data_IF_497944381205
#
_entry.id   IF_497944381205
#
_cell.length_a   1.000
_cell.length_b   1.000
_cell.length_c   1.000
_cell.angle_alpha   90.00
_cell.angle_beta   90.00
_cell.angle_gamma   90.00
#
_symmetry.space_group_name_H-M   'P 1'
#
loop_
_entity.id
_entity.type
_entity.pdbx_description
1 polymer ?
#
# COMPACT_ATOMS: atom_id res chain seq x y z
N UNK A 1 -15.97 -28.20 -1.81
CA UNK A 1 -15.93 -26.99 -1.21
C UNK A 1 -15.92 -25.77 -0.65
N UNK A 2 -17.47 -25.18 -0.82
CA UNK A 2 -18.23 -24.00 -0.89
C UNK A 2 -17.41 -22.98 -0.60
N UNK A 3 -16.53 -22.57 -0.92
CA UNK A 3 -15.51 -20.41 -0.63
C UNK A 3 -16.78 -19.86 -0.16
N UNK A 4 -16.73 -19.75 1.32
CA UNK A 4 -17.96 -18.68 1.96
C UNK A 4 -17.46 -17.43 1.05
N UNK A 5 -18.67 -16.91 0.50
CA UNK A 5 -19.04 -15.42 -0.68
C UNK A 5 -17.93 -14.53 0.55
N UNK A 6 -16.87 -14.15 0.47
CA UNK A 6 -16.57 -12.91 1.10
C UNK A 6 -18.00 -11.50 0.98
N UNK A 7 -18.02 -11.29 2.19
CA UNK A 7 -18.83 -9.83 1.90
C UNK A 7 -17.91 -9.02 2.15
N UNK A 8 -17.54 -8.34 0.65
CA UNK A 8 -16.78 -7.04 0.53
C UNK A 8 -16.80 -5.89 1.26
N UNK A 9 -17.98 -5.88 1.69
CA UNK A 9 -18.86 -4.77 2.49
C UNK A 9 -18.61 -4.96 3.54
N UNK A 10 -18.67 -5.47 4.25
CA UNK A 10 -18.34 -5.79 5.53
C UNK A 10 -17.03 -6.11 6.01
N UNK A 11 -15.84 -6.50 5.36
CA UNK A 11 -14.67 -6.60 5.75
C UNK A 11 -14.29 -5.04 5.01
N UNK A 12 -14.40 -4.47 4.56
CA UNK A 12 -13.80 -3.09 4.56
C UNK A 12 -14.22 -2.50 5.59
N UNK A 13 -15.37 -2.38 6.26
CA UNK A 13 -16.42 -1.78 7.32
C UNK A 13 -15.27 -2.86 8.79
N UNK A 14 -15.28 -3.97 8.81
CA UNK A 14 -14.32 -4.02 10.10
C UNK A 14 -13.12 -3.39 9.49
N UNK A 15 -12.34 -3.65 8.92
CA UNK A 15 -11.18 -3.21 8.56
C UNK A 15 -11.14 -2.05 9.08
N UNK A 16 -11.91 -1.06 8.29
CA UNK A 16 -11.74 0.12 9.14
C UNK A 16 -12.27 0.74 10.28
N UNK A 17 -12.87 -0.28 10.84
CA UNK A 17 -12.99 0.27 12.47
C UNK A 17 -11.86 -0.23 13.06
N UNK A 18 -10.94 -0.68 12.49
CA UNK A 18 -9.37 -1.02 13.37
C UNK A 18 -8.66 -0.40 13.15
N UNK A 19 -8.89 0.48 12.37
CA UNK A 19 -7.93 1.78 11.90
C UNK A 19 -7.19 2.43 13.15
N UNK A 20 -6.30 3.11 13.57
CA UNK A 20 -5.65 3.96 14.37
C UNK A 20 -6.33 4.79 13.91
N UNK A 21 -6.44 5.70 15.08
CA UNK A 21 -7.26 6.68 14.62
C UNK A 21 -6.37 8.01 14.78
N UNK A 22 -5.38 7.64 16.07
CA UNK A 22 -4.07 8.43 16.69
C UNK A 22 -3.47 7.69 17.15
N UNK A 23 -1.92 8.05 16.83
CA UNK A 23 -0.62 7.48 17.57
C UNK A 23 -0.44 8.14 18.54
N UNK A 24 -0.35 7.39 19.60
CA UNK A 24 0.08 8.07 21.28
C UNK A 24 1.39 7.48 21.54
N UNK A 25 2.22 8.50 21.70
CA UNK A 25 3.32 8.67 22.30
C UNK A 25 3.63 7.70 23.41
N UNK A 26 2.88 8.00 24.28
CA UNK A 26 2.78 7.25 25.52
C UNK A 26 2.84 5.63 25.47
N UNK A 27 1.28 5.26 24.23
CA UNK A 27 1.50 4.29 23.67
C UNK A 27 2.96 3.62 23.43
N UNK A 28 3.40 4.04 22.52
CA UNK A 28 5.00 3.99 22.13
C UNK A 28 5.61 3.78 23.05
N UNK A 29 6.03 4.51 24.18
CA UNK A 29 6.59 4.42 25.40
C UNK A 29 6.71 3.03 25.99
N UNK A 30 5.28 3.00 26.55
CA UNK A 30 4.65 1.32 27.26
C UNK A 30 4.58 0.38 26.33
N UNK A 31 5.06 0.26 25.33
CA UNK A 31 5.65 -0.86 24.48
C UNK A 31 6.83 -0.95 24.42
N UNK A 32 7.68 0.06 24.59
CA UNK A 32 9.36 0.02 24.29
C UNK A 32 9.45 1.29 25.06
N UNK A 33 10.39 1.05 26.60
CA UNK A 33 11.23 2.56 26.59
C UNK A 33 12.12 3.10 25.92
N UNK A 34 12.97 2.07 25.15
CA UNK A 34 13.78 2.27 24.23
C UNK A 34 13.24 3.16 22.67
N UNK A 35 12.05 2.56 21.71
CA UNK A 35 12.02 2.45 21.00
C UNK A 35 10.96 4.27 20.89
N UNK A 36 10.67 4.44 21.89
CA UNK A 36 9.76 6.11 21.57
C UNK A 36 11.08 7.11 21.40
N UNK A 37 12.49 6.91 21.60
CA UNK A 37 13.56 8.08 21.93
C UNK A 37 13.99 7.73 20.06
N UNK A 38 13.62 6.95 19.17
CA UNK A 38 14.06 7.03 17.88
C UNK A 38 13.33 7.70 16.59
N UNK A 39 13.72 8.61 15.91
CA UNK A 39 12.81 8.67 14.96
C UNK A 39 12.44 7.81 13.90
N UNK A 40 13.15 7.10 14.19
CA UNK A 40 12.42 5.84 12.95
C UNK A 40 11.64 5.46 13.28
N UNK A 41 11.75 4.74 14.79
CA UNK A 41 10.11 3.90 14.80
C UNK A 41 8.91 4.71 14.98
N UNK A 42 9.07 5.76 15.28
CA UNK A 42 7.94 6.68 15.26
C UNK A 42 7.41 7.56 13.64
N UNK A 43 8.24 7.02 12.77
CA UNK A 43 8.62 7.39 11.04
C UNK A 43 7.33 5.87 11.09
N UNK A 44 7.96 4.73 11.06
CA UNK A 44 7.63 3.43 10.54
C UNK A 44 5.91 3.39 11.01
N UNK A 45 5.52 3.71 12.59
CA UNK A 45 4.34 3.67 12.44
C UNK A 45 3.09 4.80 11.98
N UNK A 46 3.94 5.76 11.79
CA UNK A 46 3.19 6.82 11.23
C UNK A 46 2.90 6.40 10.34
N UNK A 47 3.90 5.78 9.21
CA UNK A 47 3.78 5.51 7.97
C UNK A 47 2.74 4.13 7.36
N UNK A 48 2.97 3.20 8.17
CA UNK A 48 2.15 2.21 8.13
C UNK A 48 0.41 2.59 8.74
N UNK A 49 0.22 3.10 9.54
CA UNK A 49 -0.69 3.79 9.44
C UNK A 49 -1.68 4.64 8.58
N UNK A 50 -0.57 5.69 8.01
CA UNK A 50 -1.39 6.48 6.76
C UNK A 50 -1.70 5.34 5.47
N UNK A 51 -0.15 4.53 5.40
CA UNK A 51 -0.94 3.76 4.33
C UNK A 51 -2.13 2.34 4.14
N UNK A 52 -2.15 2.20 5.75
CA UNK A 52 -3.55 1.35 5.88
C UNK A 52 -4.41 2.32 5.51
N UNK A 53 -5.14 3.30 6.27
CA UNK A 53 -5.18 4.38 5.85
C UNK A 53 -6.63 4.34 4.53
N UNK A 54 -5.29 4.72 3.58
CA UNK A 54 -5.08 4.99 2.32
C UNK A 54 -5.78 3.87 1.45
N UNK A 55 -5.20 2.61 1.88
CA UNK A 55 -5.39 1.34 1.00
C UNK A 55 -7.24 1.29 1.68
N UNK A 56 -7.74 1.55 2.62
CA UNK A 56 -8.81 1.09 3.12
C UNK A 56 -9.84 2.09 2.15
N UNK A 57 -9.99 3.35 2.00
CA UNK A 57 -9.94 4.15 1.95
C UNK A 57 -9.96 4.38 -0.12
N UNK A 58 -8.99 3.78 -0.50
CA UNK A 58 -9.17 3.81 -1.91
C UNK A 58 -10.10 2.44 -2.42
N UNK A 59 -9.39 1.52 -1.02
CA UNK A 59 -10.77 -0.10 -1.76
C UNK A 59 -12.52 0.28 -1.51
N UNK A 60 -13.00 0.93 -0.40
CA UNK A 60 -14.40 1.20 -0.83
C UNK A 60 -14.46 2.05 -1.62
N UNK A 61 -13.41 3.26 -1.90
CA UNK A 61 -13.67 4.16 -3.06
C UNK A 61 -14.57 3.08 -4.52
N UNK A 62 -13.29 2.13 -4.74
CA UNK A 62 -12.96 1.12 -5.72
C UNK A 62 -14.08 -0.01 -5.89
N UNK A 63 -14.79 -0.61 -4.58
CA UNK A 63 -15.64 -1.34 -4.02
C UNK A 63 -17.22 -0.59 -4.72
N UNK A 64 -17.48 1.10 -4.31
CA UNK A 64 -18.53 1.98 -4.70
C UNK A 64 -18.81 2.02 -6.20
N UNK A 65 -17.68 2.46 -6.85
CA UNK A 65 -17.26 2.83 -7.72
C UNK A 65 -17.76 1.59 -8.73
N UNK A 66 -17.35 0.11 -8.75
CA UNK A 66 -17.77 -0.98 -9.20
C UNK A 66 -19.44 -1.59 -9.34
N UNK A 67 -19.45 -0.79 -7.89
CA UNK A 67 -20.95 -1.71 -8.08
C UNK A 67 -22.23 -0.50 -8.53
N UNK A 68 -21.52 0.55 -9.22
CA UNK A 68 -22.21 1.25 -10.15
C UNK A 68 -22.16 1.20 -11.41
N UNK A 69 -21.19 -0.05 -11.26
CA UNK A 69 -21.01 -0.21 -13.05
C UNK A 69 -19.88 0.54 -13.80
N UNK A 70 -18.95 1.34 -12.54
CA UNK A 70 -18.55 2.15 -13.57
C UNK A 70 -16.89 1.10 -13.51
N UNK A 71 -16.60 0.07 -14.01
CA UNK A 71 -15.62 -0.88 -13.74
C UNK A 71 -14.43 -0.30 -14.46
N UNK A 72 -14.20 0.30 -15.16
CA UNK A 72 -12.42 1.29 -15.63
C UNK A 72 -12.03 2.26 -14.39
N UNK A 73 -12.64 2.67 -13.67
CA UNK A 73 -12.58 3.50 -12.82
C UNK A 73 -12.70 2.67 -11.47
N UNK A 74 -13.26 1.56 -11.19
CA UNK A 74 -13.00 0.60 -10.31
C UNK A 74 -11.63 -0.15 -10.20
N UNK A 75 -11.28 -0.41 -11.67
CA UNK A 75 -10.12 -0.65 -12.04
C UNK A 75 -8.99 0.10 -11.85
N UNK A 76 -8.72 1.36 -11.90
CA UNK A 76 -7.98 2.06 -11.76
C UNK A 76 -7.73 2.42 -10.20
N UNK A 77 -8.56 2.57 -9.27
CA UNK A 77 -8.81 2.39 -7.92
C UNK A 77 -7.92 1.06 -7.53
N UNK A 78 -8.55 -0.42 -7.89
CA UNK A 78 -8.05 -1.33 -7.23
C UNK A 78 -6.46 -1.51 -7.50
N UNK A 79 -6.09 -1.03 -9.22
CA UNK A 79 -4.35 -0.55 -9.12
C UNK A 79 -3.84 0.30 -8.09
N UNK A 80 -4.44 1.14 -7.96
CA UNK A 80 -3.72 2.39 -6.77
C UNK A 80 -3.69 1.56 -5.16
N UNK A 81 -5.13 0.78 -5.19
CA UNK A 81 -5.14 0.18 -3.47
C UNK A 81 -3.87 -0.83 -3.93
N UNK A 82 -3.29 -1.71 -4.96
CA UNK A 82 -2.17 -2.79 -4.82
C UNK A 82 -0.94 -2.04 -5.15
N UNK A 83 -1.04 -0.79 -5.27
CA UNK A 83 0.76 0.16 -4.97
C UNK A 83 0.52 0.13 -4.24
N UNK A 84 -0.65 0.42 -3.12
CA UNK A 84 -0.44 1.21 -1.66
C UNK A 84 0.07 -0.53 -0.22
N UNK A 85 -0.17 -1.39 -0.90
CA UNK A 85 0.04 -2.73 -0.10
C UNK A 85 1.37 -3.31 -0.41
N UNK A 86 1.98 -2.81 -1.69
CA UNK A 86 2.94 -2.79 -1.99
C UNK A 86 4.39 -2.39 -1.48
N UNK A 87 4.08 -1.28 -0.95
CA UNK A 87 4.79 -0.08 -0.22
C UNK A 87 4.57 -0.89 1.03
N UNK A 88 3.73 -1.20 1.80
CA UNK A 88 3.94 -1.64 2.91
C UNK A 88 4.28 -3.10 3.02
N UNK A 89 4.57 -4.01 2.16
CA UNK A 89 5.13 -5.46 2.12
C UNK A 89 6.48 -4.86 1.45
N UNK A 90 7.20 -4.28 1.03
CA UNK A 90 8.30 -3.51 1.11
C UNK A 90 9.07 -2.66 2.02
N UNK A 91 8.27 -1.76 3.01
CA UNK A 91 8.40 -1.88 4.23
C UNK A 91 9.10 -2.70 5.27
N UNK A 92 7.78 -3.85 5.26
CA UNK A 92 8.28 -4.38 6.21
C UNK A 92 9.29 -5.71 5.79
N UNK A 93 9.52 -6.02 4.59
CA UNK A 93 10.59 -6.77 4.19
C UNK A 93 12.17 -5.85 4.62
N UNK A 94 12.23 -4.58 4.39
CA UNK A 94 13.32 -4.06 4.62
C UNK A 94 13.30 -4.19 6.13
N UNK A 95 12.19 -3.85 7.44
CA UNK A 95 12.71 -4.24 8.45
C UNK A 95 12.95 -5.72 8.84
N UNK A 96 12.51 -6.48 8.28
CA UNK A 96 12.80 -8.12 8.42
C UNK A 96 14.65 -8.10 8.27
N UNK A 97 14.50 -6.96 6.61
CA UNK A 97 16.15 -7.44 6.37
C UNK A 97 17.17 -6.84 7.56
N UNK A 98 16.66 -5.30 8.55
CA UNK A 98 17.67 -4.99 9.55
C UNK A 98 17.18 -5.90 10.50
N UNK A 99 16.26 -6.41 11.05
CA UNK A 99 16.30 -7.80 12.36
C UNK A 99 17.21 -9.31 11.67
N UNK A 100 17.49 -9.30 10.61
CA UNK A 100 17.97 -10.39 9.84
C UNK A 100 19.70 -9.71 10.08
N UNK A 101 20.30 -8.49 10.04
CA UNK A 101 21.47 -7.87 9.67
C UNK A 101 22.08 -7.99 8.71
N UNK A 102 20.92 -8.08 7.68
CA UNK A 102 21.19 -8.04 5.73
C UNK A 102 21.38 -6.85 5.10
N UNK A 103 20.85 -5.61 6.31
CA UNK A 103 20.55 -3.84 6.18
C UNK A 103 20.86 -3.19 7.25
N UNK A 104 21.47 -2.35 7.21
CA UNK A 104 22.30 -1.33 8.31
C UNK A 104 20.95 -0.50 9.14
N UNK A 105 20.89 -0.38 10.25
CA UNK A 105 19.86 0.55 10.92
C UNK A 105 19.83 2.07 10.10
N UNK A 106 21.07 2.79 9.73
CA UNK A 106 21.28 3.77 9.22
C UNK A 106 20.43 3.76 7.56
N UNK A 107 21.20 2.89 6.78
CA UNK A 107 20.31 2.52 5.48
C UNK A 107 18.62 2.44 5.68
N UNK A 108 18.32 1.86 6.12
CA UNK A 108 16.80 1.58 6.83
C UNK A 108 16.14 3.00 7.25
N UNK A 109 16.94 4.00 8.09
CA UNK A 109 16.61 5.17 8.25
C UNK A 109 16.25 6.37 7.51
N UNK A 110 17.23 6.32 6.53
CA UNK A 110 17.47 6.73 5.39
C UNK A 110 16.24 6.10 4.20
N UNK A 111 16.45 5.25 4.25
CA UNK A 111 15.02 4.80 3.35
C UNK A 111 13.29 5.12 3.82
N UNK A 112 13.48 5.18 5.12
CA UNK A 112 12.20 5.68 5.80
C UNK A 112 11.91 6.81 5.66
N UNK A 113 12.80 7.69 5.50
CA UNK A 113 12.67 8.93 5.00
C UNK A 113 12.21 9.22 3.57
N UNK A 114 13.02 8.13 2.95
CA UNK A 114 12.03 8.49 1.47
C UNK A 114 11.08 7.88 0.98
N UNK A 115 10.52 7.07 1.89
CA UNK A 115 9.20 6.32 2.00
C UNK A 115 7.98 7.25 2.73
N UNK A 116 8.51 8.14 3.61
CA UNK A 116 7.61 9.15 3.89
C UNK A 116 7.21 10.36 2.88
N UNK A 117 8.61 11.46 3.01
CA UNK A 117 8.50 12.15 2.39
C UNK A 117 8.67 11.84 0.74
N UNK A 118 8.77 10.56 -0.13
CA UNK A 118 9.34 10.75 -1.53
C UNK A 118 8.30 11.45 -2.33
N UNK A 119 8.52 12.57 -3.37
CA UNK A 119 7.72 13.55 -3.95
C UNK A 119 8.63 13.78 -5.79
N UNK A 120 8.21 13.66 -6.50
CA UNK A 120 8.91 13.59 -7.47
C UNK A 120 8.67 15.26 -8.35
N UNK A 121 8.00 15.86 -7.78
CA UNK A 121 7.46 17.44 -8.44
C UNK A 121 7.57 18.54 -7.14
N UNK A 122 8.73 18.20 -6.51
CA UNK A 122 9.14 18.94 -5.15
C UNK A 122 11.10 18.43 -4.95
N UNK A 123 11.87 19.33 -5.25
CA UNK A 123 12.96 19.43 -5.74
C UNK A 123 13.94 19.09 -4.43
N UNK A 124 12.49 19.84 -3.42
CA UNK A 124 13.81 19.66 -2.03
C UNK A 124 13.67 18.89 -1.05
N UNK A 125 12.79 17.33 -1.86
CA UNK A 125 11.90 16.42 -1.36
C UNK A 125 12.76 14.74 -2.06
N UNK A 126 13.34 14.30 -1.24
CA UNK A 126 13.51 12.98 -2.00
C UNK A 126 13.08 12.18 -3.21
N UNK A 127 13.63 11.81 -4.22
CA UNK A 127 13.05 10.51 -5.50
C UNK A 127 12.35 9.82 -4.46
N UNK A 128 10.97 9.47 -4.97
CA UNK A 128 10.24 8.36 -4.73
C UNK A 128 10.76 7.16 -4.75
N UNK A 129 10.33 6.19 -4.08
CA UNK A 129 10.64 4.27 -4.60
C UNK A 129 9.87 4.51 -6.18
N UNK A 130 10.27 4.09 -7.03
CA UNK A 130 9.74 3.50 -8.14
C UNK A 130 9.18 2.50 -7.69
N UNK A 131 7.61 2.54 -8.57
CA UNK A 131 6.12 1.83 -7.98
C UNK A 131 6.82 -0.05 -8.43
N UNK A 132 7.06 0.26 -10.20
CA UNK A 132 7.58 -1.01 -10.57
C UNK A 132 8.90 -1.75 -9.95
N UNK A 133 9.81 -1.16 -9.45
CA UNK A 133 10.65 -1.97 -8.35
C UNK A 133 10.07 -2.36 -7.39
N UNK A 134 8.53 -1.86 -6.64
CA UNK A 134 7.61 -2.21 -5.73
C UNK A 134 7.11 -3.54 -5.54
N UNK A 135 6.29 -3.44 -6.97
CA UNK A 135 5.64 -4.40 -7.34
C UNK A 135 6.66 -5.38 -7.57
N UNK A 136 7.54 -5.29 -8.13
CA UNK A 136 9.09 -6.58 -8.18
C UNK A 136 9.28 -7.31 -7.21
N UNK A 137 9.66 -6.72 -5.89
CA UNK A 137 9.88 -6.84 -5.05
C UNK A 137 8.57 -7.67 -4.24
N UNK A 138 7.70 -7.22 -3.83
CA UNK A 138 6.44 -7.93 -3.17
C UNK A 138 6.23 -8.84 -3.92
N UNK A 139 6.14 -9.18 -5.67
CA UNK A 139 6.15 -10.55 -6.15
C UNK A 139 7.17 -11.67 -5.67
N UNK A 140 8.08 -11.08 -5.24
CA UNK A 140 8.90 -12.42 -4.51
C UNK A 140 8.84 -12.70 -3.54
N UNK A 141 7.74 -12.08 -2.69
CA UNK A 141 7.47 -12.60 -1.16
C UNK A 141 5.64 -12.99 -1.53
N UNK A 142 5.20 -12.43 -2.43
CA UNK A 142 3.33 -12.67 -2.91
C UNK A 142 3.53 -12.96 -4.10
N UNK A 143 3.68 -14.31 -4.66
CA UNK A 143 3.85 -15.04 -6.55
C UNK A 143 2.24 -14.10 -6.73
N UNK A 144 2.03 -13.77 -7.72
CA UNK A 144 1.42 -13.35 -9.09
C UNK A 144 0.59 -11.99 -8.64
N UNK A 145 1.54 -11.06 -7.90
CA UNK A 145 1.16 -9.94 -7.66
C UNK A 145 1.57 -8.82 -8.86
N UNK A 146 2.64 -9.12 -9.64
CA UNK A 146 3.27 -8.43 -11.04
C UNK A 146 2.06 -8.92 -11.88
N UNK A 147 1.45 -10.03 -12.34
CA UNK A 147 0.55 -10.16 -13.02
C UNK A 147 -0.90 -9.62 -12.92
N UNK A 148 -0.82 -9.50 -11.34
CA UNK A 148 -2.51 -8.74 -10.88
C UNK A 148 -1.99 -6.79 -11.40
N UNK A 149 -0.80 -6.88 -11.41
CA UNK A 149 -1.03 -5.08 -11.77
C UNK A 149 -0.57 -4.86 -12.68
N UNK A 150 -0.04 -5.73 -14.23
CA UNK A 150 -0.19 -5.80 -15.25
C UNK A 150 -1.69 -5.27 -15.83
N UNK A 151 -1.98 -6.86 -15.51
CA UNK A 151 -3.65 -6.88 -15.62
C UNK A 151 -4.77 -5.54 -15.50
N UNK A 152 -4.17 -4.97 -14.44
CA UNK A 152 -5.27 -3.72 -13.99
C UNK A 152 -4.55 -2.69 -14.50
N UNK A 153 -3.33 -2.70 -15.31
CA UNK A 153 -2.75 -1.80 -16.29
C UNK A 153 -3.05 -1.76 -17.29
N UNK A 154 -3.31 -2.53 -18.35
CA UNK A 154 -3.83 -2.92 -19.27
C UNK A 154 -5.26 -2.22 -19.49
N UNK A 155 -6.12 -2.65 -17.98
CA UNK A 155 -7.63 -1.39 -18.39
C UNK A 155 -7.32 -0.10 -18.00
N UNK A 156 -6.26 0.65 -16.85
CA UNK A 156 -5.71 2.00 -16.85
C UNK A 156 -5.25 2.42 -18.20
N UNK A 157 -4.56 2.22 -19.11
CA UNK A 157 -3.73 2.54 -20.08
C UNK A 157 -4.81 3.03 -21.04
N UNK A 158 -4.66 3.97 -22.47
CA UNK A 158 -5.70 3.98 -23.47
C UNK A 158 -5.46 3.14 -24.48
N UNK A 159 -5.13 2.10 -24.33
CA UNK A 159 -4.87 0.93 -24.93
C UNK A 159 -6.61 0.30 -25.46
N UNK A 160 -6.26 -0.77 -26.37
CA UNK A 160 -7.29 -1.48 -26.58
C UNK A 160 -8.72 -2.26 -25.57
N UNK A 161 -7.82 -2.54 -25.04
CA UNK A 161 -8.07 -3.32 -23.52
C UNK A 161 -8.97 -1.68 -22.04
N UNK A 162 -8.46 -0.99 -22.45
CA UNK A 162 -8.75 0.36 -21.62
C UNK A 162 -10.03 0.97 -22.14
N UNK A 163 -9.96 1.31 -23.25
CA UNK A 163 -10.69 2.14 -24.36
C UNK A 163 -11.46 1.21 -24.90
N UNK A 164 -11.83 0.10 -25.79
CA UNK A 164 -12.52 -0.43 -26.66
C UNK A 164 -13.27 -1.54 -25.35
N UNK A 165 -12.74 -2.43 -24.80
CA UNK A 165 -12.73 -3.87 -23.85
C UNK A 165 -13.82 -3.43 -22.73
N UNK A 166 -12.90 -2.21 -22.10
CA UNK A 166 -13.46 -1.88 -21.04
C UNK A 166 -14.72 -1.13 -20.73
N UNK A 167 -15.10 -0.31 -21.75
CA UNK A 167 -16.40 0.00 -22.25
C UNK A 167 -18.03 -0.83 -22.73
N UNK A 168 -17.07 -2.34 -23.41
CA UNK A 168 -18.11 -3.09 -24.58
C UNK A 168 -18.79 -4.56 -23.63
N UNK A 169 -17.50 -4.84 -22.27
CA UNK A 169 -17.94 -5.69 -21.26
C UNK A 169 -18.77 -5.47 -19.76
N UNK A 170 -19.13 -4.29 -20.00
CA UNK A 170 -19.96 -3.71 -18.65
C UNK A 170 -21.20 -3.45 -18.76
#
# INVERSE_FOLDING_TARGET
>A
MNASVIDIENTLQTIRQSLCPKIEIAALYARSHVAHKWKLTFRLISLREALSWRLIDILQQAYKTGRMGMIVGARILTRAALETVCLLIYMNMRMESVVQNKMSFNDFQDLTSILLLGAKNREEWPEPVNVQNLIRESDKKYHGVTGIYDDLCETAHPNYDGVCRGYISS
#
